data_IF_885621072010
#
_entry.id   IF_885621072010
#
_cell.length_a   1.000
_cell.length_b   1.000
_cell.length_c   1.000
_cell.angle_alpha   90.00
_cell.angle_beta   90.00
_cell.angle_gamma   90.00
#
_symmetry.space_group_name_H-M   'P 1'
#
loop_
_entity.id
_entity.type
_entity.pdbx_description
1 polymer ?
#
# COMPACT_ATOMS: atom_id res chain seq x y z
N UNK A 1 -56.13 -1.58 -10.58
CA UNK A 1 -55.24 -0.37 -9.96
C UNK A 1 -54.43 -1.52 -9.26
N UNK A 2 -54.07 -2.49 -8.32
CA UNK A 2 -53.06 -3.42 -7.56
C UNK A 2 -52.16 -3.79 -8.44
N UNK A 3 -52.70 -3.79 -9.81
CA UNK A 3 -51.55 -4.15 -11.02
C UNK A 3 -50.55 -3.37 -10.96
N UNK A 4 -50.72 -2.16 -11.25
CA UNK A 4 -50.24 -0.76 -11.58
C UNK A 4 -48.99 -0.41 -10.36
N UNK A 5 -49.91 -0.60 -8.77
CA UNK A 5 -49.29 -0.45 -7.91
C UNK A 5 -48.21 -1.33 -7.66
N UNK A 6 -48.36 -2.61 -7.70
CA UNK A 6 -46.93 -3.73 -7.56
C UNK A 6 -46.04 -3.75 -9.09
N UNK A 7 -46.71 -3.36 -10.04
CA UNK A 7 -45.39 -2.87 -10.74
C UNK A 7 -44.51 -1.79 -11.00
N UNK A 8 -45.08 -0.99 -10.38
CA UNK A 8 -44.45 0.07 -9.63
C UNK A 8 -43.06 0.18 -8.16
N UNK A 9 -43.91 -0.61 -7.60
CA UNK A 9 -43.19 -0.98 -6.84
C UNK A 9 -42.11 -1.97 -7.04
N UNK A 10 -41.99 -3.04 -8.09
CA UNK A 10 -41.47 -3.76 -8.27
C UNK A 10 -40.07 -3.19 -8.85
N UNK A 11 -40.72 -2.25 -9.89
CA UNK A 11 -39.61 -1.40 -10.63
C UNK A 11 -39.06 -0.21 -9.74
N UNK A 12 -39.17 0.07 -8.47
CA UNK A 12 -38.80 1.11 -7.34
C UNK A 12 -38.01 0.20 -7.01
N UNK A 13 -38.41 -0.86 -6.71
CA UNK A 13 -37.20 -1.81 -5.71
C UNK A 13 -35.62 -2.21 -5.79
N UNK A 14 -36.03 -2.16 -7.42
CA UNK A 14 -34.94 -2.34 -8.48
C UNK A 14 -34.09 -1.36 -8.46
N UNK A 15 -34.50 -0.32 -8.58
CA UNK A 15 -33.34 0.89 -8.73
C UNK A 15 -32.98 1.48 -7.07
N UNK A 16 -33.69 0.92 -6.22
CA UNK A 16 -33.19 0.93 -5.00
C UNK A 16 -32.30 -0.07 -4.95
N UNK A 17 -32.15 -1.23 -5.18
CA UNK A 17 -31.03 -2.53 -5.00
C UNK A 17 -30.50 -2.26 -5.68
N UNK A 18 -30.07 -1.38 -7.17
CA UNK A 18 -28.56 -0.70 -7.76
C UNK A 18 -27.92 0.43 -7.13
N UNK A 19 -28.90 1.25 -6.76
CA UNK A 19 -28.57 2.49 -5.90
C UNK A 19 -27.67 2.02 -4.63
N UNK A 20 -28.39 1.20 -4.15
CA UNK A 20 -27.69 0.33 -2.71
C UNK A 20 -26.44 0.06 -3.22
N UNK A 21 -26.27 -0.75 -4.35
CA UNK A 21 -24.73 -1.72 -4.67
C UNK A 21 -23.96 -0.65 -5.03
N UNK A 22 -24.22 0.83 -6.31
CA UNK A 22 -23.43 1.48 -6.06
C UNK A 22 -23.00 2.25 -4.92
N UNK A 23 -23.76 2.53 -3.87
CA UNK A 23 -23.27 3.08 -2.68
C UNK A 23 -22.31 2.11 -2.07
N UNK A 24 -22.74 1.07 -1.97
CA UNK A 24 -21.64 0.04 -1.05
C UNK A 24 -20.76 -0.57 -1.86
N UNK A 25 -20.24 -0.11 -3.13
CA UNK A 25 -19.69 -0.51 -4.03
C UNK A 25 -17.99 -0.59 -3.07
N UNK A 26 -17.63 0.38 -2.58
CA UNK A 26 -16.24 0.80 -1.88
C UNK A 26 -16.12 -0.32 -0.61
N UNK A 27 -17.45 -0.73 0.11
CA UNK A 27 -17.16 -1.68 0.98
C UNK A 27 -17.30 -2.99 0.37
N UNK A 28 -17.80 -3.44 -0.07
CA UNK A 28 -17.76 -4.50 -1.12
C UNK A 28 -16.53 -4.85 -1.29
N UNK A 29 -16.02 -3.79 -2.35
CA UNK A 29 -14.89 -4.23 -2.70
C UNK A 29 -13.59 -4.30 -1.17
N UNK A 30 -13.59 -3.92 -0.35
CA UNK A 30 -12.82 -4.11 0.77
C UNK A 30 -13.13 -5.53 1.37
N UNK A 31 -14.57 -6.07 1.52
CA UNK A 31 -14.49 -7.01 1.78
C UNK A 31 -14.22 -7.90 1.12
N UNK A 32 -14.40 -8.20 -0.12
CA UNK A 32 -14.01 -8.70 -1.32
C UNK A 32 -12.11 -8.59 -1.37
N UNK A 33 -11.45 -8.65 -1.12
CA UNK A 33 -9.93 -7.84 -0.89
C UNK A 33 -9.81 -8.79 0.31
N UNK A 34 -10.26 -8.99 1.40
CA UNK A 34 -9.85 -9.64 2.50
C UNK A 34 -10.42 -11.06 2.19
N UNK A 35 -11.32 -11.18 1.90
CA UNK A 35 -11.49 -12.69 1.26
C UNK A 35 -10.36 -13.38 0.22
N UNK A 36 -9.98 -12.22 -0.55
CA UNK A 36 -8.66 -13.00 -1.88
C UNK A 36 -7.44 -13.27 -1.24
N UNK A 37 -7.16 -12.61 0.30
CA UNK A 37 -6.21 -12.98 1.07
C UNK A 37 -6.44 -14.33 2.21
N UNK A 38 -7.21 -14.81 1.30
CA UNK A 38 -7.00 -16.02 2.27
C UNK A 38 -5.79 -16.96 1.74
N UNK A 39 -4.91 -17.58 2.60
CA UNK A 39 -3.68 -18.54 2.11
C UNK A 39 -4.09 -19.68 1.45
N UNK A 40 -5.10 -19.83 0.25
CA UNK A 40 -4.85 -20.89 -0.19
C UNK A 40 -4.15 -21.40 -1.46
N UNK A 41 -3.71 -19.95 -2.33
CA UNK A 41 -3.16 -19.90 -3.21
C UNK A 41 -1.85 -19.61 -3.59
N UNK A 42 -1.17 -18.69 -2.20
CA UNK A 42 -0.46 -18.07 -2.23
C UNK A 42 1.58 -19.32 -2.18
N UNK A 43 2.01 -19.61 -2.60
CA UNK A 43 3.28 -20.58 -2.23
C UNK A 43 4.03 -19.99 -1.01
N UNK A 44 4.00 -20.58 0.29
CA UNK A 44 4.62 -20.01 1.35
C UNK A 44 6.29 -19.55 1.25
N UNK A 45 6.83 -20.41 -0.53
CA UNK A 45 8.37 -20.25 -0.09
C UNK A 45 8.45 -18.58 -0.92
N UNK A 46 7.63 -17.95 -2.26
CA UNK A 46 7.96 -17.20 -3.24
C UNK A 46 7.72 -15.54 -2.04
N UNK A 47 6.50 -15.74 -0.64
CA UNK A 47 6.47 -14.78 0.15
C UNK A 47 7.89 -14.90 1.31
N UNK A 48 8.26 -15.76 1.52
CA UNK A 48 9.75 -15.77 2.57
C UNK A 48 10.84 -15.15 1.76
N UNK A 49 11.01 -15.48 0.46
CA UNK A 49 12.09 -14.82 -0.35
C UNK A 49 12.16 -13.73 -0.60
N UNK A 50 10.60 -12.77 -0.75
CA UNK A 50 10.59 -11.38 -0.98
C UNK A 50 10.92 -10.44 0.70
N UNK A 51 10.08 -11.78 1.68
CA UNK A 51 10.56 -10.97 2.68
C UNK A 51 12.28 -10.33 3.35
N UNK A 52 13.06 -11.76 2.96
CA UNK A 52 13.99 -11.71 2.95
C UNK A 52 15.23 -10.47 2.11
N UNK A 53 14.60 -10.36 1.21
CA UNK A 53 15.42 -9.05 0.39
C UNK A 53 14.62 -8.00 0.93
N UNK A 54 13.33 -7.60 1.19
CA UNK A 54 12.98 -6.53 1.99
C UNK A 54 13.87 -6.25 3.22
N UNK A 55 13.88 -6.98 4.60
CA UNK A 55 15.24 -7.22 5.47
C UNK A 55 16.43 -6.72 5.17
N UNK A 56 16.72 -7.38 4.58
CA UNK A 56 18.52 -7.17 3.71
C UNK A 56 18.53 -5.85 3.28
N UNK A 57 17.35 -5.68 2.28
CA UNK A 57 17.87 -4.21 1.97
C UNK A 57 17.41 -3.14 2.99
N UNK A 58 16.29 -3.18 3.93
CA UNK A 58 16.54 -2.01 4.82
C UNK A 58 17.59 -1.76 5.97
N UNK A 59 17.81 -2.79 6.35
CA UNK A 59 19.28 -3.14 7.54
C UNK A 59 20.53 -2.57 6.66
N UNK A 60 20.84 -2.68 5.48
CA UNK A 60 21.74 -2.07 4.38
C UNK A 60 21.76 -0.62 4.73
N UNK A 61 20.34 -0.40 4.24
CA UNK A 61 20.11 1.55 3.93
C UNK A 61 20.22 2.02 5.72
N UNK A 62 19.34 1.27 6.70
CA UNK A 62 19.49 1.78 8.09
C UNK A 62 21.00 2.35 8.56
N UNK A 63 21.99 1.33 8.06
CA UNK A 63 23.12 1.50 8.57
C UNK A 63 23.97 2.74 8.11
N UNK A 64 23.77 3.17 6.70
CA UNK A 64 24.29 4.20 6.52
C UNK A 64 23.31 5.38 6.58
N UNK A 65 22.10 5.52 6.86
CA UNK A 65 20.43 6.16 7.31
C UNK A 65 20.38 6.52 5.97
N UNK A 66 20.15 5.82 4.86
CA UNK A 66 19.45 6.31 3.61
C UNK A 66 17.67 6.14 3.80
N UNK A 67 17.15 7.34 3.59
CA UNK A 67 15.87 7.21 4.08
C UNK A 67 14.97 6.24 3.21
N UNK A 68 13.60 5.43 3.36
CA UNK A 68 13.55 4.23 2.39
C UNK A 68 11.62 4.13 2.72
N UNK A 69 10.99 4.12 1.89
CA UNK A 69 9.44 4.10 1.95
C UNK A 69 9.00 3.23 1.09
N UNK A 70 8.88 1.20 1.68
CA UNK A 70 8.25 0.53 0.61
C UNK A 70 6.85 0.11 0.65
N UNK A 71 6.32 0.02 0.22
CA UNK A 71 4.34 -0.45 -0.02
C UNK A 71 5.03 -1.90 -0.32
N UNK A 72 4.63 -2.93 -0.16
CA UNK A 72 4.02 -4.46 -0.85
C UNK A 72 2.80 -4.48 -0.81
N UNK A 73 2.02 -4.17 -2.61
CA UNK A 73 1.18 -4.45 -2.49
C UNK A 73 0.72 -6.01 -2.37
N UNK A 74 -0.66 -6.27 -2.03
CA UNK A 74 -1.18 -7.28 -1.27
C UNK A 74 -2.58 -7.30 -2.44
N UNK A 75 -3.88 -8.01 -1.51
CA UNK A 75 -5.22 -7.79 -2.40
C UNK A 75 -5.93 -6.30 -3.05
N UNK A 76 -5.51 -4.75 -2.38
CA UNK A 76 -6.30 -3.74 -2.70
C UNK A 76 -4.85 -3.55 -3.70
N UNK A 77 -4.96 -2.87 -4.93
CA UNK A 77 -4.54 -2.43 -5.74
C UNK A 77 -3.87 -1.01 -5.41
N UNK A 78 -2.48 -0.55 -5.80
CA UNK A 78 -2.57 0.80 -4.95
C UNK A 78 -2.02 1.87 -6.74
N UNK A 79 -3.15 1.90 -7.38
CA UNK A 79 -3.61 2.01 -8.34
C UNK A 79 -3.56 3.86 -8.54
N UNK A 80 -4.04 4.44 -6.78
CA UNK A 80 -3.04 5.98 -7.53
C UNK A 80 -2.04 6.78 -7.12
N UNK A 81 -1.36 5.93 -6.04
CA UNK A 81 0.02 5.73 -5.71
C UNK A 81 1.34 5.20 -7.10
N UNK A 82 0.49 4.36 -7.81
CA UNK A 82 1.23 4.20 -9.62
C UNK A 82 1.00 5.11 -10.16
N UNK A 83 0.02 5.72 -10.51
CA UNK A 83 -0.22 6.69 -11.40
C UNK A 83 0.38 7.90 -11.22
N UNK A 84 1.10 8.55 -10.24
CA UNK A 84 2.10 8.87 -9.36
C UNK A 84 3.26 8.64 -10.03
N UNK A 85 3.97 7.23 -10.02
CA UNK A 85 5.02 6.92 -9.89
C UNK A 85 5.73 6.43 -11.29
N UNK A 86 7.16 6.18 -11.59
CA UNK A 86 7.71 6.05 -12.97
C UNK A 86 7.56 3.91 -12.66
N UNK A 87 7.76 3.78 -13.53
CA UNK A 87 7.18 2.54 -13.86
C UNK A 87 9.28 1.94 -14.10
N UNK A 88 9.03 1.15 -13.07
CA UNK A 88 10.68 0.31 -13.28
C UNK A 88 10.59 -1.46 -13.91
N UNK A 89 9.44 -2.09 -13.03
CA UNK A 89 9.28 -2.85 -13.57
C UNK A 89 10.37 -4.39 -14.03
N UNK A 90 11.07 -4.43 -12.58
CA UNK A 90 12.39 -5.29 -12.25
C UNK A 90 12.19 -6.33 -11.64
N UNK A 91 13.23 -7.02 -11.00
CA UNK A 91 13.18 -7.92 -10.16
C UNK A 91 13.72 -7.39 -8.88
N UNK A 92 12.97 -7.86 -7.65
CA UNK A 92 12.97 -7.10 -6.20
C UNK A 92 14.31 -7.77 -5.81
N UNK A 93 15.38 -7.07 -5.92
CA UNK A 93 16.82 -7.28 -5.34
C UNK A 93 17.27 -6.30 -4.39
N UNK A 94 18.28 -6.93 -3.30
CA UNK A 94 18.32 -5.55 -2.53
C UNK A 94 19.07 -4.55 -2.77
N UNK A 95 19.89 -5.13 -4.56
CA UNK A 95 20.95 -3.86 -5.03
C UNK A 95 20.39 -3.08 -5.41
N UNK A 96 19.11 -3.44 -6.31
CA UNK A 96 17.93 -2.52 -7.23
C UNK A 96 17.51 -1.49 -6.33
N UNK A 97 16.93 -1.71 -5.00
CA UNK A 97 16.05 -1.00 -3.62
C UNK A 97 17.32 -0.44 -3.09
N UNK A 98 18.30 -0.52 -3.34
CA UNK A 98 19.80 0.30 -2.63
C UNK A 98 19.97 1.36 -3.76
N UNK A 99 20.29 1.30 -4.94
CA UNK A 99 19.91 2.09 -5.87
C UNK A 99 19.39 2.89 -6.36
N UNK A 100 17.81 2.56 -6.17
CA UNK A 100 16.38 3.01 -6.13
C UNK A 100 16.52 4.29 -4.94
N UNK A 101 16.71 3.90 -3.56
CA UNK A 101 16.50 4.91 -2.60
C UNK A 101 18.06 5.35 -2.61
N UNK A 102 19.24 5.53 -3.36
CA UNK A 102 20.70 6.08 -2.85
C UNK A 102 20.07 7.47 -3.51
N UNK A 103 20.46 8.85 -2.20
CA UNK A 103 20.84 9.84 -2.51
C UNK A 103 21.21 10.56 -3.96
N UNK A 104 20.47 11.53 -4.45
CA UNK A 104 20.61 11.95 -5.50
C UNK A 104 20.46 11.06 -6.99
N UNK A 105 19.86 10.00 -6.78
CA UNK A 105 19.00 9.13 -7.79
C UNK A 105 17.57 9.84 -8.47
N UNK A 106 17.05 9.80 -9.95
CA UNK A 106 16.65 10.44 -9.97
C UNK A 106 15.12 10.08 -10.00
N UNK A 107 15.03 9.03 -9.21
CA UNK A 107 13.62 8.40 -8.78
C UNK A 107 13.50 7.65 -6.81
N UNK A 108 14.46 8.71 -6.27
CA UNK A 108 15.03 8.10 -4.71
C UNK A 108 13.89 8.69 -4.08
N UNK A 109 13.35 9.76 -4.54
CA UNK A 109 12.03 10.54 -3.73
C UNK A 109 10.60 9.53 -3.80
N UNK A 110 10.59 9.28 -2.84
CA UNK A 110 8.88 8.91 -3.10
C UNK A 110 8.92 7.64 -2.60
N UNK A 111 7.55 6.55 -2.87
CA UNK A 111 7.56 5.22 -2.12
C UNK A 111 8.06 4.47 -3.46
N UNK A 112 8.62 3.31 -3.38
CA UNK A 112 8.88 1.99 -4.12
C UNK A 112 7.27 1.39 -3.68
N UNK A 113 6.80 0.19 -4.46
CA UNK A 113 5.57 -0.26 -4.74
C UNK A 113 6.26 -1.91 -5.53
N UNK A 114 6.37 -3.17 -4.40
CA UNK A 114 6.62 -4.27 -4.88
C UNK A 114 5.45 -4.97 -4.99
N UNK A 115 5.25 -5.65 -5.88
CA UNK A 115 4.04 -6.93 -5.92
C UNK A 115 4.57 -7.79 -6.81
N UNK A 116 4.64 -9.14 -5.52
CA UNK A 116 4.94 -10.43 -5.75
C UNK A 116 6.69 -10.29 -5.46
N UNK A 117 7.36 -10.75 -6.65
CA UNK A 117 9.05 -10.93 -6.33
C UNK A 117 9.02 -9.79 -7.48
N UNK A 118 8.23 -8.68 -8.05
CA UNK A 118 8.95 -7.49 -8.86
C UNK A 118 8.55 -6.03 -7.90
N UNK A 119 9.36 -5.16 -8.40
CA UNK A 119 9.67 -3.81 -8.05
C UNK A 119 8.57 -3.26 -9.36
N UNK A 120 7.65 -2.78 -9.21
CA UNK A 120 6.51 -2.41 -10.38
C UNK A 120 6.81 -0.84 -10.38
N UNK A 121 6.73 -0.23 -9.34
CA UNK A 121 6.85 1.13 -9.49
C UNK A 121 7.91 2.31 -8.54
N UNK A 122 8.49 2.97 -8.83
CA UNK A 122 9.31 3.68 -7.72
C UNK A 122 9.06 5.18 -7.77
N UNK A 123 9.57 6.76 -6.99
CA UNK A 123 9.46 7.63 -7.16
C UNK A 123 7.80 8.19 -6.95
N UNK A 124 7.20 7.30 -5.96
CA UNK A 124 5.25 6.86 -6.00
C UNK A 124 5.13 7.92 -4.94
N UNK A 125 4.53 8.73 -4.79
CA UNK A 125 3.49 9.65 -3.87
C UNK A 125 2.60 8.98 -3.37
N UNK A 126 2.90 8.60 -1.97
CA UNK A 126 1.21 7.97 -1.25
C UNK A 126 0.85 9.09 -0.45
N UNK A 127 -0.47 9.03 0.27
CA UNK A 127 -1.42 9.86 0.90
C UNK A 127 -0.78 10.06 1.85
N UNK A 128 -0.53 11.32 2.38
CA UNK A 128 0.02 12.09 3.90
C UNK A 128 -1.52 11.67 4.98
N UNK A 129 -1.41 11.06 5.76
CA UNK A 129 -2.10 11.13 6.86
C UNK A 129 -3.19 12.02 7.55
N UNK A 130 -4.10 12.35 7.81
CA UNK A 130 -4.57 13.40 8.40
C UNK A 130 -5.29 13.37 9.98
N UNK A 131 -4.25 12.26 10.38
CA UNK A 131 -4.00 11.70 12.42
C UNK A 131 -3.61 13.16 12.92
N UNK A 132 -4.46 14.06 14.10
CA UNK A 132 -3.96 14.74 14.59
C UNK A 132 -2.83 15.03 15.45
N UNK A 133 -3.06 13.66 15.58
CA UNK A 133 -2.09 13.24 17.14
C UNK A 133 -0.89 12.64 16.98
N UNK A 134 -0.56 12.89 15.54
CA UNK A 134 0.70 11.81 15.45
C UNK A 134 2.19 12.82 15.88
N UNK A 135 2.97 12.11 16.05
CA UNK A 135 4.31 12.75 17.07
C UNK A 135 4.85 13.68 16.13
N UNK A 136 5.26 15.15 16.02
CA UNK A 136 5.60 15.80 15.18
C UNK A 136 6.79 16.05 15.09
N UNK A 137 7.20 14.94 15.49
CA UNK A 137 8.94 14.01 14.92
C UNK A 137 8.94 13.33 13.86
N UNK A 138 7.47 13.18 13.11
CA UNK A 138 7.34 12.13 12.36
C UNK A 138 7.73 12.51 10.99
N UNK A 139 8.93 11.95 10.19
CA UNK A 139 9.36 12.55 8.60
C UNK A 139 8.15 12.19 8.03
N UNK A 140 8.39 13.29 7.04
CA UNK A 140 7.39 13.05 5.86
C UNK A 140 6.89 11.49 5.40
N UNK A 141 7.63 10.52 5.03
CA UNK A 141 7.82 9.39 4.67
C UNK A 141 6.76 8.13 5.50
N UNK A 142 7.27 8.83 7.00
CA UNK A 142 6.36 7.83 8.25
C UNK A 142 4.96 8.44 8.29
N UNK A 143 4.73 9.85 7.87
CA UNK A 143 3.33 10.12 7.47
C UNK A 143 2.75 9.59 6.15
N UNK A 144 3.47 9.33 5.08
CA UNK A 144 2.92 8.57 3.89
C UNK A 144 2.90 7.37 4.12
N UNK A 145 3.46 6.63 4.70
CA UNK A 145 3.07 4.95 5.02
C UNK A 145 1.80 4.86 6.04
N UNK A 146 1.68 6.03 6.82
CA UNK A 146 0.26 5.78 8.15
C UNK A 146 -0.67 5.98 6.57
N UNK A 147 -0.92 6.93 6.19
CA UNK A 147 -1.74 7.64 5.35
C UNK A 147 -2.05 6.00 4.14
N UNK A 148 -1.01 5.98 3.11
CA UNK A 148 -1.37 4.85 2.24
C UNK A 148 -1.97 3.62 2.88
N UNK A 149 -1.22 3.19 4.43
CA UNK A 149 -2.25 1.80 5.34
C UNK A 149 -3.31 2.50 5.58
N UNK A 150 -3.81 3.23 5.85
CA UNK A 150 -5.46 3.65 6.43
C UNK A 150 -6.11 3.38 5.26
N UNK A 151 -5.77 3.41 3.96
CA UNK A 151 -6.38 3.08 2.58
C UNK A 151 -6.82 1.79 2.11
N UNK A 152 -5.34 1.10 2.32
CA UNK A 152 -4.79 -0.17 1.62
C UNK A 152 -4.74 -1.32 2.63
N UNK A 153 -4.35 -2.28 2.09
CA UNK A 153 -4.26 -3.65 2.91
C UNK A 153 -2.61 -4.16 2.62
N UNK A 154 -1.52 -3.12 1.86
CA UNK A 154 -0.65 -3.27 1.99
C UNK A 154 -0.24 -2.78 3.25
N UNK A 155 1.33 -3.58 3.55
CA UNK A 155 2.22 -3.74 4.84
C UNK A 155 3.37 -2.69 3.95
N UNK A 156 3.88 -1.72 5.06
CA UNK A 156 4.61 -0.69 4.20
C UNK A 156 5.79 -0.60 5.43
N UNK A 157 6.98 -0.62 4.73
CA UNK A 157 8.19 -1.23 5.50
C UNK A 157 8.83 1.18 5.23
N UNK A 158 9.47 1.61 6.49
CA UNK A 158 10.45 3.19 6.81
C UNK A 158 11.56 2.58 7.22
N UNK A 159 12.16 3.29 6.28
CA UNK A 159 13.50 3.62 7.09
C UNK A 159 13.90 5.04 7.15
N UNK A 160 14.17 5.58 8.23
CA UNK A 160 14.08 6.81 8.61
C UNK A 160 15.91 7.45 8.39
N UNK A 161 15.89 8.12 7.36
CA UNK A 161 17.15 9.16 7.06
C UNK A 161 17.90 10.03 8.33
N UNK A 162 16.87 10.18 8.97
CA UNK A 162 17.49 11.03 10.26
C UNK A 162 18.42 10.01 11.56
N UNK A 163 17.53 8.95 11.63
CA UNK A 163 17.94 8.03 12.48
C UNK A 163 18.44 6.44 12.25
N UNK A 164 18.15 6.36 11.17
CA UNK A 164 18.20 4.72 10.91
C UNK A 164 17.20 4.24 11.01
N UNK A 165 16.08 4.37 11.90
CA UNK A 165 15.28 3.63 12.39
C UNK A 165 14.09 2.55 11.54
N UNK A 166 13.95 1.57 11.75
CA UNK A 166 13.25 0.61 10.75
C UNK A 166 11.62 0.79 11.45
N UNK A 167 10.59 0.86 10.57
CA UNK A 167 9.55 1.19 10.96
C UNK A 167 8.43 0.33 10.36
N UNK A 168 7.48 -0.57 10.72
CA UNK A 168 6.72 -1.06 9.91
C UNK A 168 5.27 -0.40 10.24
N UNK A 169 4.63 -0.15 9.22
CA UNK A 169 3.29 0.27 9.10
C UNK A 169 1.99 -0.77 8.41
N UNK A 170 1.01 -0.42 9.36
CA UNK A 170 0.03 -1.76 8.62
C UNK A 170 -1.19 -1.01 9.32
N UNK A 171 -2.41 -1.03 8.80
CA UNK A 171 -3.59 -0.24 8.92
C UNK A 171 -3.92 0.64 9.70
N UNK A 172 -2.96 1.69 9.55
CA UNK A 172 -2.84 2.67 9.91
C UNK A 172 -2.14 2.85 11.82
N UNK A 173 -1.69 1.72 11.79
CA UNK A 173 -0.85 1.67 12.97
C UNK A 173 0.61 1.13 12.51
N UNK A 174 1.59 2.17 13.44
CA UNK A 174 2.78 1.92 13.21
C UNK A 174 3.70 1.39 14.36
N UNK A 175 4.94 -0.07 14.06
CA UNK A 175 5.54 -0.32 15.03
C UNK A 175 7.08 -0.07 14.74
N UNK A 176 8.11 0.76 15.79
CA UNK A 176 8.74 1.17 15.56
C UNK A 176 9.89 -0.22 16.20
N UNK A 177 10.82 -0.68 15.44
CA UNK A 177 12.17 -1.45 15.58
C UNK A 177 13.10 -0.65 16.29
#
# INVERSE_FOLDING_TARGET
>A
DLKVLRWLLGSASFFVAVGALVIFQPELRRMLGELGNLPLFVTTHEQRENIEVIIQTVERLADVKIGALIAIEQSIQLQEAVESGIVVDCEATPEMLETIFFPNNAIHDGGVIIKGDRITHAACIFPLTQQPDLNKTLGTRHRAAIGLSEETDAPIVVVSEETGAISHVYKGQMVRG
#
